data_IF_822700254983
#
_entry.id   IF_822700254983
#
_cell.length_a   1.000
_cell.length_b   1.000
_cell.length_c   1.000
_cell.angle_alpha   90.00
_cell.angle_beta   90.00
_cell.angle_gamma   90.00
#
_symmetry.space_group_name_H-M   'P 1'
#
loop_
_entity.id
_entity.type
_entity.pdbx_description
1 polymer ?
#
# COMPACT_ATOMS: atom_id res chain seq x y z
N UNK A 1 -25.09 -17.77 -18.00
CA UNK A 1 -23.68 -17.48 -17.72
C UNK A 1 -23.33 -16.97 -16.76
N UNK A 2 -22.70 -17.76 -16.00
CA UNK A 2 -22.47 -17.15 -14.79
C UNK A 2 -22.31 -15.50 -14.63
N UNK A 3 -22.92 -14.96 -13.46
CA UNK A 3 -22.63 -13.76 -12.87
C UNK A 3 -21.32 -13.61 -12.08
N UNK A 4 -20.10 -12.97 -12.55
CA UNK A 4 -18.82 -13.08 -11.89
C UNK A 4 -19.12 -11.78 -10.91
N UNK A 5 -19.79 -12.29 -9.73
CA UNK A 5 -19.67 -11.19 -8.04
C UNK A 5 -18.25 -10.56 -7.99
N UNK A 6 -17.98 -9.83 -8.46
CA UNK A 6 -16.34 -9.10 -8.19
C UNK A 6 -17.21 -8.55 -6.65
N UNK A 7 -16.05 -8.71 -5.58
CA UNK A 7 -16.24 -8.03 -3.88
C UNK A 7 -15.66 -6.96 -4.23
N UNK A 8 -16.28 -5.96 -4.58
CA UNK A 8 -16.00 -4.24 -4.90
C UNK A 8 -15.82 -3.64 -3.48
N UNK A 9 -16.47 -4.51 -2.11
CA UNK A 9 -15.92 -4.17 -1.42
C UNK A 9 -15.15 -2.63 -0.88
N UNK A 10 -13.67 -2.96 -1.01
CA UNK A 10 -12.48 -2.46 -0.35
C UNK A 10 -12.53 -1.23 -1.17
N UNK A 11 -13.04 -1.15 -2.76
CA UNK A 11 -12.66 -0.09 -3.67
C UNK A 11 -14.02 0.70 -2.95
N UNK A 12 -15.63 0.09 -2.75
CA UNK A 12 -16.29 1.37 -2.61
C UNK A 12 -16.04 1.92 -0.86
N UNK A 13 -15.41 1.46 -0.17
CA UNK A 13 -14.93 1.94 1.37
C UNK A 13 -13.79 3.03 1.00
N UNK A 14 -12.98 2.91 0.22
CA UNK A 14 -11.78 3.71 -0.24
C UNK A 14 -12.67 5.24 -1.16
N UNK A 15 -13.61 5.14 -2.11
CA UNK A 15 -14.21 5.89 -2.79
C UNK A 15 -15.05 6.84 -1.39
N UNK A 16 -15.66 6.17 -0.69
CA UNK A 16 -16.01 7.00 0.86
C UNK A 16 -15.47 7.54 1.25
N UNK A 17 -13.88 7.29 1.46
CA UNK A 17 -12.92 7.96 2.30
C UNK A 17 -12.16 9.40 1.30
N UNK A 18 -12.01 8.96 0.04
CA UNK A 18 -11.43 9.62 -0.94
C UNK A 18 -12.40 10.57 -1.29
N UNK A 19 -13.57 10.75 -1.43
CA UNK A 19 -14.46 10.85 -2.47
C UNK A 19 -15.10 10.35 -3.78
N UNK A 20 -15.48 11.19 -4.57
CA UNK A 20 -15.31 10.50 -5.92
C UNK A 20 -14.15 10.50 -6.44
N UNK A 21 -13.97 10.31 -7.92
CA UNK A 21 -13.62 9.75 -8.68
C UNK A 21 -11.89 10.59 -8.39
N UNK A 22 -12.06 12.45 -8.52
CA UNK A 22 -11.21 13.20 -8.30
C UNK A 22 -10.31 12.83 -7.46
N UNK A 23 -10.52 12.51 -5.99
CA UNK A 23 -9.68 12.08 -5.12
C UNK A 23 -8.98 10.96 -5.56
N UNK A 24 -9.04 9.93 -5.95
CA UNK A 24 -7.90 9.17 -6.73
C UNK A 24 -7.03 9.74 -7.62
N UNK A 25 -7.55 10.04 -8.82
CA UNK A 25 -6.85 10.79 -9.59
C UNK A 25 -5.83 11.65 -8.72
N UNK A 26 -6.13 12.89 -7.68
CA UNK A 26 -5.31 13.38 -6.99
C UNK A 26 -4.06 12.63 -6.67
N UNK A 27 -4.16 11.72 -5.91
CA UNK A 27 -3.55 10.71 -5.10
C UNK A 27 -2.31 9.77 -6.37
N UNK A 28 -2.98 9.72 -7.68
CA UNK A 28 -2.14 9.27 -8.65
C UNK A 28 -1.37 10.39 -9.26
N UNK A 29 -1.64 11.34 -9.08
CA UNK A 29 -1.20 12.92 -10.00
C UNK A 29 0.41 13.69 -8.70
N UNK A 30 0.57 13.07 -7.54
CA UNK A 30 1.00 13.24 -6.43
C UNK A 30 2.70 12.90 -6.62
N UNK A 31 2.98 12.14 -7.73
CA UNK A 31 3.55 11.22 -7.78
C UNK A 31 4.80 10.70 -7.01
N UNK A 32 4.14 10.26 -5.62
CA UNK A 32 4.48 9.61 -4.05
C UNK A 32 3.85 8.39 -4.09
N UNK A 33 4.52 7.09 -3.55
CA UNK A 33 4.08 5.84 -3.31
C UNK A 33 3.16 5.95 -2.48
N UNK A 34 1.88 5.71 -2.89
CA UNK A 34 0.59 5.63 -1.17
C UNK A 34 0.03 4.32 -1.77
N UNK A 35 -0.22 3.84 -0.43
CA UNK A 35 -0.91 2.54 -0.29
C UNK A 35 -1.79 2.90 0.73
N UNK A 36 -2.97 1.68 0.85
CA UNK A 36 -4.10 2.11 1.90
C UNK A 36 -3.90 0.43 2.27
N UNK A 37 -3.75 -0.07 3.71
CA UNK A 37 -4.13 -1.09 4.10
C UNK A 37 -5.45 -1.22 5.03
N UNK A 38 -5.64 -2.50 5.36
CA UNK A 38 -6.43 -2.96 6.46
C UNK A 38 -5.44 -2.82 8.09
N UNK A 39 -6.20 -3.76 8.85
CA UNK A 39 -5.41 -3.69 10.12
C UNK A 39 -4.43 -5.15 10.01
N UNK A 40 -5.19 -5.93 9.25
CA UNK A 40 -4.47 -7.06 8.85
C UNK A 40 -3.41 -7.15 7.86
N UNK A 41 -2.71 -6.31 7.32
CA UNK A 41 -1.58 -5.73 6.77
C UNK A 41 -2.23 -5.82 5.08
N UNK A 42 -3.10 -6.43 4.75
CA UNK A 42 -4.04 -6.69 3.34
C UNK A 42 -4.04 -5.21 2.93
N UNK A 43 -3.39 -4.75 1.54
CA UNK A 43 -3.53 -3.98 0.71
C UNK A 43 -5.24 -4.06 0.24
N UNK A 44 -5.45 -2.38 0.71
CA UNK A 44 -6.41 -2.51 -0.11
C UNK A 44 -6.75 -1.86 -1.34
N UNK A 45 -5.45 -0.95 -1.43
CA UNK A 45 -5.59 -0.42 -2.84
C UNK A 45 -4.02 0.60 -2.70
N UNK A 46 -3.97 1.13 -3.84
CA UNK A 46 -2.18 1.91 -4.38
C UNK A 46 -2.38 1.98 -5.06
N UNK A 47 -1.87 3.71 -5.21
CA UNK A 47 -1.81 4.51 -6.25
C UNK A 47 -0.73 3.93 -7.77
N UNK A 48 -0.18 4.11 -8.78
CA UNK A 48 0.49 3.94 -10.04
C UNK A 48 1.95 4.22 -9.25
N UNK A 49 2.48 5.16 -8.27
CA UNK A 49 3.76 5.05 -8.22
C UNK A 49 4.02 3.89 -6.58
N UNK A 50 3.39 3.48 -5.99
CA UNK A 50 3.70 2.39 -5.33
C UNK A 50 3.76 1.25 -5.81
N UNK A 51 2.99 0.76 -7.12
CA UNK A 51 3.33 -0.51 -7.93
C UNK A 51 4.25 -0.29 -8.54
N UNK A 52 4.75 1.11 -9.48
CA UNK A 52 6.27 1.31 -9.84
C UNK A 52 7.47 1.18 -8.95
N UNK A 53 7.18 1.43 -7.94
CA UNK A 53 8.58 1.49 -6.69
C UNK A 53 8.33 0.05 -6.38
N UNK A 54 7.42 -0.65 -6.20
CA UNK A 54 7.35 -2.26 -6.10
C UNK A 54 7.84 -3.12 -7.16
N UNK A 55 7.95 -3.01 -8.07
CA UNK A 55 8.51 -3.14 -9.54
C UNK A 55 7.00 -4.29 -10.22
N UNK A 56 6.32 -3.79 -9.76
CA UNK A 56 4.80 -4.28 -10.08
C UNK A 56 3.78 -3.92 -10.67
N UNK A 57 4.02 -3.43 -11.59
CA UNK A 57 2.77 -2.00 -12.42
C UNK A 57 1.87 -2.86 -13.02
N UNK A 58 1.90 -4.37 -12.91
CA UNK A 58 0.69 -4.89 -13.66
C UNK A 58 0.21 -6.25 -12.43
N UNK A 59 0.93 -6.99 -11.55
CA UNK A 59 0.61 -7.65 -10.45
C UNK A 59 -0.84 -7.40 -10.30
N UNK A 60 -1.62 -8.08 -9.68
CA UNK A 60 -2.56 -8.00 -9.25
C UNK A 60 -2.04 -8.03 -7.35
N UNK A 61 -1.84 -7.08 -6.61
CA UNK A 61 -1.46 -6.20 -5.36
C UNK A 61 -2.55 -6.86 -4.62
N UNK A 62 -3.83 -6.41 -4.70
CA UNK A 62 -5.00 -6.19 -3.69
C UNK A 62 -5.04 -7.44 -3.24
N UNK A 63 -5.46 -7.58 -1.89
CA UNK A 63 -5.43 -8.50 -0.74
C UNK A 63 -4.45 -9.31 -0.62
N UNK A 64 -3.28 -9.05 -1.12
CA UNK A 64 -1.87 -9.59 -0.54
C UNK A 64 -1.26 -8.66 0.03
N UNK A 65 -0.79 -9.42 1.56
CA UNK A 65 0.12 -8.60 2.28
C UNK A 65 1.17 -7.53 1.96
N UNK A 66 1.39 -6.46 2.58
CA UNK A 66 1.99 -5.57 2.96
C UNK A 66 3.26 -5.83 2.82
N UNK A 67 3.62 -6.58 3.89
CA UNK A 67 4.87 -6.95 3.60
C UNK A 67 5.82 -8.03 2.82
N UNK A 68 4.89 -8.81 2.05
CA UNK A 68 5.25 -9.89 0.95
C UNK A 68 5.58 -8.99 -0.29
N UNK A 69 4.99 -7.89 -0.35
CA UNK A 69 4.66 -7.06 -1.88
C UNK A 69 6.01 -6.05 -1.35
N UNK A 70 6.11 -5.26 -0.10
CA UNK A 70 6.98 -4.10 -0.06
C UNK A 70 8.42 -4.88 0.58
N UNK A 71 8.62 -5.56 0.94
CA UNK A 71 9.94 -6.61 1.08
C UNK A 71 10.29 -7.89 0.96
N UNK A 72 9.34 -8.65 0.42
CA UNK A 72 9.59 -9.97 0.44
C UNK A 72 9.23 -10.74 1.75
N UNK A 73 8.96 -10.65 2.53
CA UNK A 73 8.78 -11.21 3.71
C UNK A 73 7.53 -12.23 3.48
N UNK A 74 7.40 -13.37 4.57
CA UNK A 74 6.49 -14.31 4.54
C UNK A 74 5.72 -13.97 6.25
N UNK A 75 6.19 -13.01 6.83
CA UNK A 75 5.52 -12.55 8.17
C UNK A 75 5.62 -10.64 8.05
N UNK A 76 4.76 -10.03 9.06
CA UNK A 76 4.74 -8.90 9.35
C UNK A 76 6.70 -8.57 9.61
N UNK A 77 6.91 -7.14 9.36
CA UNK A 77 8.04 -6.65 9.93
C UNK A 77 7.68 -6.96 11.10
N UNK A 78 9.39 -6.37 11.96
CA UNK A 78 9.17 -5.93 13.89
C UNK A 78 8.71 -4.98 13.81
N UNK A 79 8.40 -4.65 15.32
CA UNK A 79 7.84 -3.88 15.49
C UNK A 79 8.22 -2.69 15.88
N UNK A 80 9.67 -2.69 15.98
CA UNK A 80 10.70 -1.37 15.63
C UNK A 80 11.01 -1.00 14.18
N UNK A 81 10.71 -1.85 13.54
CA UNK A 81 10.86 -1.39 12.12
C UNK A 81 9.44 -0.76 11.33
N UNK A 82 8.54 -1.54 11.73
CA UNK A 82 7.04 -1.29 11.29
C UNK A 82 6.14 0.10 11.46
N UNK A 83 6.48 0.70 10.57
CA UNK A 83 5.78 2.25 10.78
C UNK A 83 4.48 1.79 10.79
N UNK A 84 3.51 0.86 10.26
CA UNK A 84 2.30 0.58 9.94
C UNK A 84 1.28 -0.17 11.59
N UNK A 85 2.70 -1.25 12.33
CA UNK A 85 2.30 -1.65 13.32
C UNK A 85 2.42 -1.11 14.59
N UNK A 86 2.95 -0.03 14.50
CA UNK A 86 3.19 1.09 15.49
C UNK A 86 1.99 1.99 15.24
N UNK A 87 0.97 2.43 13.96
CA UNK A 87 0.17 3.02 13.86
C UNK A 87 -0.92 2.49 14.54
N UNK A 88 -1.21 1.16 14.23
CA UNK A 88 -2.55 0.15 14.48
C UNK A 88 -2.53 0.11 15.94
N UNK A 89 -1.29 0.03 16.59
CA UNK A 89 -0.82 -0.18 18.21
C UNK A 89 -1.55 1.28 18.59
N UNK A 90 -0.91 1.65 18.55
CA UNK A 90 -0.88 3.58 19.04
C UNK A 90 -1.80 4.35 18.66
N UNK A 91 -2.75 3.83 17.69
CA UNK A 91 -3.83 5.10 16.62
C UNK A 91 -3.03 6.29 16.76
N UNK A 92 -1.90 6.77 16.66
CA UNK A 92 -0.98 7.42 15.88
C UNK A 92 -0.18 7.25 15.04
N UNK A 93 -0.21 8.73 13.98
CA UNK A 93 0.61 8.93 13.13
C UNK A 93 2.35 8.00 13.36
N UNK A 94 2.75 7.82 12.87
CA UNK A 94 4.34 6.87 12.47
C UNK A 94 5.09 7.29 11.93
N UNK A 95 6.28 6.82 11.86
CA UNK A 95 7.25 7.25 10.52
C UNK A 95 8.40 5.95 10.71
N UNK A 96 8.59 5.64 9.47
CA UNK A 96 9.82 4.65 9.34
C UNK A 96 10.84 4.84 8.29
N UNK A 97 11.38 4.10 8.32
CA UNK A 97 12.55 3.84 6.71
C UNK A 97 12.20 3.05 5.73
N UNK A 98 12.17 3.17 4.53
CA UNK A 98 12.30 2.35 3.51
C UNK A 98 13.70 2.29 2.97
N UNK A 99 14.72 1.40 2.84
CA UNK A 99 16.09 1.67 1.84
C UNK A 99 15.34 0.99 0.58
N UNK A 100 15.50 1.63 -0.89
CA UNK A 100 15.47 0.87 -1.98
C UNK A 100 16.60 0.58 -2.42
N UNK A 101 17.35 -0.81 -2.83
CA UNK A 101 18.32 -0.85 -3.87
C UNK A 101 18.27 -0.91 -5.22
N UNK A 102 18.72 0.29 -5.99
CA UNK A 102 18.29 -0.49 -7.57
C UNK A 102 19.53 0.20 -8.41
N UNK A 103 19.60 -0.86 -9.56
CA UNK A 103 20.79 -0.74 -10.14
C UNK A 103 22.08 -0.33 -9.63
N UNK A 104 22.35 -0.34 -8.15
CA UNK A 104 23.62 -0.05 -7.26
C UNK A 104 22.96 1.07 -6.69
N UNK A 105 21.84 1.85 -6.96
CA UNK A 105 21.47 3.11 -5.69
C UNK A 105 21.00 2.80 -4.90
N UNK A 106 20.93 3.78 -4.01
CA UNK A 106 20.53 3.02 -2.65
C UNK A 106 19.09 4.53 -2.33
N UNK A 107 17.78 4.21 -2.20
CA UNK A 107 16.90 5.48 -2.25
C UNK A 107 16.42 5.26 -0.81
N UNK A 108 16.65 6.46 0.30
CA UNK A 108 15.84 6.35 1.15
C UNK A 108 14.66 6.80 1.59
N UNK A 109 13.04 6.40 1.76
CA UNK A 109 11.85 6.60 1.54
C UNK A 109 11.14 6.81 3.02
N UNK A 110 10.62 8.07 3.45
CA UNK A 110 10.64 7.63 4.58
C UNK A 110 8.83 7.57 4.59
N UNK A 111 8.89 6.68 5.08
CA UNK A 111 7.35 5.83 5.17
C UNK A 111 6.24 6.00 6.33
#
# INVERSE_FOLDING_TARGET
>A
VREMGQNNRPVEKLEQILGERFGIEILNAMGIAIVVLDPDFNIIWANREYRKIQEKPEENIIGKKCYEISFGHNKPCTEKACAVRRTLRTKKNSKGLKIIKRGGEEKHLDV
#
